data_IF_446371752435
#
_entry.id   IF_446371752435
#
_cell.length_a   1.000
_cell.length_b   1.000
_cell.length_c   1.000
_cell.angle_alpha   90.00
_cell.angle_beta   90.00
_cell.angle_gamma   90.00
#
_symmetry.space_group_name_H-M   'P 1'
#
loop_
_entity.id
_entity.type
_entity.pdbx_description
1 polymer ?
#
# COMPACT_ATOMS: atom_id res chain seq x y z
N UNK A 1 -4.47 -7.39 14.62
CA UNK A 1 -4.26 -6.48 13.47
C UNK A 1 -5.05 -5.34 14.15
N UNK A 2 -4.99 -3.85 13.75
CA UNK A 2 -5.27 -2.84 14.26
C UNK A 2 -5.54 -1.85 12.97
N UNK A 3 -6.39 -0.70 13.28
CA UNK A 3 -6.28 0.20 11.89
C UNK A 3 -6.19 1.14 12.90
N UNK A 4 -5.27 2.09 12.65
CA UNK A 4 -5.35 3.88 13.11
C UNK A 4 -4.79 4.86 11.92
N UNK A 5 -5.97 6.13 12.66
CA UNK A 5 -6.05 7.22 11.96
C UNK A 5 -4.55 8.16 11.70
N UNK A 6 -4.44 8.86 11.02
CA UNK A 6 -3.54 10.04 11.62
C UNK A 6 -1.99 10.02 11.63
N UNK A 7 -0.70 10.34 10.97
CA UNK A 7 0.33 10.53 10.31
C UNK A 7 1.29 9.81 11.52
N UNK A 8 1.04 10.23 12.69
CA UNK A 8 1.20 10.58 14.11
C UNK A 8 2.57 10.02 14.08
N UNK A 9 3.96 10.59 14.24
CA UNK A 9 5.26 10.16 14.75
C UNK A 9 5.99 8.86 13.66
N UNK A 10 5.60 7.68 13.48
CA UNK A 10 5.51 6.49 13.22
C UNK A 10 5.83 6.22 11.95
N UNK A 11 7.44 6.09 12.12
CA UNK A 11 8.36 5.69 10.69
C UNK A 11 7.73 4.57 9.79
N UNK A 12 7.52 4.99 8.74
CA UNK A 12 7.24 3.80 7.87
C UNK A 12 8.01 2.31 7.54
N UNK A 13 7.85 1.58 8.29
CA UNK A 13 7.47 -0.01 7.69
C UNK A 13 8.71 0.55 5.81
N UNK A 14 9.30 -0.86 5.78
CA UNK A 14 10.28 -0.85 4.17
C UNK A 14 8.60 -0.72 3.38
N UNK A 15 7.48 -1.67 3.61
CA UNK A 15 6.39 -1.83 3.07
C UNK A 15 5.21 -0.89 3.09
N UNK A 16 4.90 -0.42 2.71
CA UNK A 16 3.46 0.46 2.62
C UNK A 16 2.40 -0.07 1.60
N UNK A 17 1.04 0.42 2.04
CA UNK A 17 0.06 -0.26 0.78
C UNK A 17 -0.39 0.87 0.27
N UNK A 18 -1.06 0.76 -1.04
CA UNK A 18 -1.14 1.35 -2.28
C UNK A 18 -2.55 1.15 -2.79
N UNK A 19 -3.54 1.68 -2.27
CA UNK A 19 -4.74 1.85 -3.40
C UNK A 19 -4.75 2.37 -4.50
N UNK A 20 -5.40 1.25 -5.57
CA UNK A 20 -4.69 2.35 -7.02
C UNK A 20 -6.21 2.24 -7.71
N UNK A 21 -7.19 2.91 -8.17
CA UNK A 21 -8.66 2.30 -9.04
C UNK A 21 -9.27 0.99 -8.10
N UNK A 22 -9.40 0.53 -6.62
CA UNK A 22 -9.85 -0.24 -6.28
C UNK A 22 -8.99 -1.60 -6.07
N UNK A 23 -7.57 -1.18 -6.36
CA UNK A 23 -6.72 -2.36 -5.83
C UNK A 23 -5.64 -2.11 -4.75
N UNK A 24 -5.52 -3.01 -4.37
CA UNK A 24 -4.07 -3.17 -3.44
C UNK A 24 -3.06 -3.76 -4.23
N UNK A 25 -1.82 -2.65 -3.69
CA UNK A 25 -0.84 -2.99 -3.95
C UNK A 25 0.26 -2.98 -2.34
N UNK A 26 1.58 -3.84 -2.58
CA UNK A 26 2.71 -3.22 -1.59
C UNK A 26 2.93 -2.38 -2.43
N UNK A 27 4.17 -1.72 -1.84
CA UNK A 27 5.15 -0.95 -2.53
C UNK A 27 5.95 -0.43 -2.00
N UNK A 28 7.20 0.22 -1.74
CA UNK A 28 8.10 0.33 -1.37
C UNK A 28 8.01 1.51 -0.32
N UNK A 29 7.81 1.17 1.25
CA UNK A 29 7.79 2.59 1.85
C UNK A 29 8.63 3.54 2.51
N UNK A 30 10.28 3.30 1.90
CA UNK A 30 11.65 4.12 1.84
C UNK A 30 12.31 4.18 3.30
N UNK A 31 11.55 3.48 4.39
CA UNK A 31 11.92 3.82 6.07
C UNK A 31 12.19 4.77 6.58
N UNK A 32 10.79 5.69 5.74
CA UNK A 32 11.03 7.21 6.77
C UNK A 32 10.17 7.27 7.36
N UNK A 33 9.56 8.91 7.29
CA UNK A 33 8.28 9.04 7.76
C UNK A 33 7.66 9.37 6.94
N UNK A 34 6.18 8.63 7.37
CA UNK A 34 5.03 8.96 6.27
C UNK A 34 4.53 10.16 5.96
N UNK A 35 4.59 11.09 6.45
CA UNK A 35 4.58 12.65 6.52
C UNK A 35 5.07 12.77 5.16
N UNK A 36 4.92 14.05 4.69
CA UNK A 36 5.75 13.93 3.19
C UNK A 36 6.19 12.97 2.29
N UNK A 37 5.89 11.91 2.40
CA UNK A 37 6.51 10.63 1.33
C UNK A 37 5.85 11.00 0.21
N UNK A 38 4.52 11.71 -0.07
CA UNK A 38 4.38 11.39 -1.47
C UNK A 38 5.15 12.53 -2.04
N UNK A 39 5.23 13.91 -1.03
CA UNK A 39 6.46 14.61 -2.02
C UNK A 39 7.98 14.58 -2.15
N UNK A 40 8.62 13.65 -1.09
CA UNK A 40 10.06 13.22 -1.34
C UNK A 40 9.97 12.42 -2.64
N UNK A 41 8.66 11.82 -3.12
CA UNK A 41 8.59 11.18 -4.21
C UNK A 41 8.24 11.07 -5.38
N UNK A 42 7.70 12.66 -5.41
CA UNK A 42 6.89 12.93 -6.24
C UNK A 42 5.75 12.13 -7.30
N UNK A 43 4.81 11.72 -5.79
CA UNK A 43 3.94 11.00 -6.03
C UNK A 43 2.04 11.65 -5.71
N UNK A 44 1.46 11.67 -5.62
CA UNK A 44 0.20 12.51 -5.45
C UNK A 44 -0.75 11.47 -4.45
N UNK A 45 -0.44 11.19 -3.34
CA UNK A 45 -0.73 10.57 -2.67
C UNK A 45 -1.70 11.02 -1.33
N UNK A 46 -3.00 10.38 -1.06
CA UNK A 46 -3.81 10.39 0.10
C UNK A 46 -3.26 9.59 0.97
N UNK A 47 -2.58 10.12 2.36
CA UNK A 47 -2.53 9.18 3.76
C UNK A 47 -3.92 8.72 4.23
N UNK A 48 -4.30 7.81 4.19
CA UNK A 48 -5.51 7.32 5.30
C UNK A 48 -5.04 6.88 6.67
N UNK A 49 -3.63 6.15 6.76
CA UNK A 49 -3.92 5.68 8.15
C UNK A 49 -2.83 4.93 8.17
N UNK A 50 -2.74 3.60 9.11
CA UNK A 50 -1.85 2.39 9.29
C UNK A 50 -2.38 1.10 9.54
N UNK A 51 -1.94 0.30 9.10
CA UNK A 51 -2.54 -1.03 9.92
C UNK A 51 -1.47 -1.09 11.21
N UNK A 52 -1.23 -1.57 11.78
CA UNK A 52 -0.35 -2.24 13.20
C UNK A 52 -0.50 -3.54 13.13
N UNK A 53 0.68 -4.34 12.39
CA UNK A 53 0.71 -5.37 13.24
C UNK A 53 1.65 -5.97 14.69
N UNK A 54 1.95 -6.92 14.60
CA UNK A 54 2.93 -7.73 16.06
C UNK A 54 4.63 -7.25 15.49
N UNK A 55 4.67 -7.06 14.28
CA UNK A 55 5.89 -6.81 13.38
C UNK A 55 6.33 -5.75 13.08
N UNK A 56 5.44 -5.11 12.18
CA UNK A 56 5.46 -3.93 11.24
C UNK A 56 4.19 -3.17 11.10
N UNK A 57 4.45 -1.88 11.26
CA UNK A 57 3.13 -0.94 10.55
C UNK A 57 3.25 -1.05 9.15
N UNK A 58 2.41 -0.86 8.32
CA UNK A 58 1.74 -0.59 7.32
C UNK A 58 1.12 0.46 6.99
N UNK A 59 1.76 1.63 6.67
CA UNK A 59 1.04 2.87 6.22
C UNK A 59 0.04 2.62 4.83
N UNK A 60 -0.76 3.07 4.50
CA UNK A 60 -1.78 2.86 3.71
C UNK A 60 -1.88 4.27 2.58
N UNK A 61 -1.98 3.93 1.36
CA UNK A 61 -2.17 5.85 0.89
C UNK A 61 -3.51 4.80 -0.04
N UNK A 62 -3.73 6.44 -0.47
CA UNK A 62 -4.79 6.71 -1.73
C UNK A 62 -4.50 7.28 -3.06
N UNK A 63 -4.00 6.76 -4.15
CA UNK A 63 -4.22 7.80 -4.98
C UNK A 63 -5.20 8.82 -5.45
N UNK A 64 -4.43 10.13 -5.54
CA UNK A 64 -5.21 10.87 -6.02
C UNK A 64 -5.62 10.85 -7.74
N UNK A 65 -6.46 10.30 -8.00
CA UNK A 65 -7.57 9.99 -9.27
C UNK A 65 -6.59 10.68 -10.37
N UNK A 66 -6.62 10.31 -11.17
CA UNK A 66 -6.12 10.56 -12.63
C UNK A 66 -4.34 10.41 -13.50
N UNK A 67 -3.40 10.02 -12.18
CA UNK A 67 -2.49 9.87 -12.35
C UNK A 67 -2.33 8.01 -12.64
N UNK A 68 -2.44 7.80 -14.00
CA UNK A 68 -1.84 6.15 -14.19
C UNK A 68 -0.50 5.90 -13.39
N UNK A 69 -0.79 5.53 -12.70
CA UNK A 69 0.50 5.13 -11.58
C UNK A 69 1.37 5.37 -12.09
N UNK A 70 2.29 6.30 -11.56
CA UNK A 70 3.59 7.12 -12.41
C UNK A 70 3.94 5.52 -12.60
N UNK A 71 4.14 5.70 -14.33
CA UNK A 71 4.70 4.33 -14.70
C UNK A 71 6.19 3.95 -14.04
N UNK A 72 7.07 5.19 -13.83
CA UNK A 72 8.22 4.48 -12.77
C UNK A 72 8.09 3.93 -11.91
N UNK A 73 7.15 4.23 -10.70
CA UNK A 73 6.61 3.00 -9.72
C UNK A 73 6.44 1.82 -9.95
N UNK A 74 5.49 1.29 -10.70
CA UNK A 74 5.65 0.33 -11.13
C UNK A 74 6.48 -0.62 -11.97
N UNK A 75 6.68 0.68 -12.94
CA UNK A 75 8.37 -0.05 -14.06
C UNK A 75 9.48 -0.48 -12.76
N UNK A 76 9.75 0.06 -12.25
CA UNK A 76 10.69 0.00 -11.10
C UNK A 76 11.27 -1.05 -10.38
N UNK A 77 10.00 -1.58 -10.48
CA UNK A 77 9.63 -3.31 -9.51
C UNK A 77 9.49 -2.49 -7.70
N UNK A 78 9.16 -1.66 -7.55
CA UNK A 78 8.78 -1.03 -6.32
C UNK A 78 7.33 -1.13 -5.60
N UNK A 79 6.94 -2.08 -6.93
CA UNK A 79 5.22 -1.99 -6.39
C UNK A 79 4.76 -3.29 -6.72
N UNK A 80 4.14 -4.26 -5.76
CA UNK A 80 3.61 -5.25 -6.33
C UNK A 80 2.29 -5.61 -5.71
N UNK A 81 0.85 -6.54 -6.98
CA UNK A 81 -0.28 -6.69 -6.78
C UNK A 81 -0.17 -7.28 -5.38
N UNK A 82 -1.28 -7.10 -4.49
CA UNK A 82 -1.97 -8.23 -3.79
C UNK A 82 -1.81 -9.43 -3.93
N UNK A 83 -1.96 -10.36 -3.65
CA UNK A 83 -2.27 -11.82 -3.52
C UNK A 83 -3.56 -12.04 -3.06
N UNK A 84 -4.21 -12.74 -3.23
CA UNK A 84 -5.15 -13.23 -2.32
C UNK A 84 -4.84 -14.47 -1.02
N UNK A 85 -3.71 -14.63 -0.37
CA UNK A 85 -3.67 -14.39 0.45
C UNK A 85 -3.27 -12.84 1.52
N UNK A 86 -2.78 -11.77 1.00
CA UNK A 86 -2.98 -10.63 1.04
C UNK A 86 -4.00 -10.05 1.55
N UNK A 87 -5.01 -10.16 0.66
CA UNK A 87 -6.53 -9.62 0.37
C UNK A 87 -7.36 -10.33 1.66
N UNK A 88 -7.35 -11.72 1.91
CA UNK A 88 -7.60 -12.27 2.80
C UNK A 88 -6.80 -11.79 4.12
N UNK A 89 -6.14 -11.66 3.84
CA UNK A 89 -5.19 -11.12 5.47
C UNK A 89 -5.51 -9.54 6.18
N UNK A 90 -5.64 -8.69 5.13
CA UNK A 90 -5.41 -7.27 4.98
C UNK A 90 -6.78 -6.45 4.58
N UNK A 91 -7.41 -7.02 3.23
CA UNK A 91 -8.62 -6.63 2.61
C UNK A 91 -9.79 -5.93 3.40
N UNK A 92 -10.36 -6.97 4.36
CA UNK A 92 -11.22 -6.34 5.43
C UNK A 92 -11.42 -5.69 5.71
N UNK A 93 -9.91 -4.58 6.82
CA UNK A 93 -9.73 -4.05 7.24
C UNK A 93 -9.08 -2.62 6.39
N UNK A 94 -8.54 -2.69 5.37
CA UNK A 94 -8.09 -1.36 4.63
C UNK A 94 -10.11 -1.22 3.86
N UNK A 95 -10.99 -1.74 3.49
CA UNK A 95 -12.14 -1.41 3.28
C UNK A 95 -13.01 -1.04 4.43
N UNK A 96 -12.77 -1.25 5.18
CA UNK A 96 -13.55 -0.79 6.53
C UNK A 96 -13.14 0.41 6.54
N UNK A 97 -12.08 0.62 6.77
CA UNK A 97 -11.25 2.52 7.20
C UNK A 97 -11.18 2.93 6.24
N UNK A 98 -10.84 2.63 4.76
CA UNK A 98 -10.30 3.48 3.53
C UNK A 98 -11.84 3.98 2.29
N UNK A 99 -12.68 4.10 2.67
CA UNK A 99 -14.35 4.38 2.29
C UNK A 99 -15.04 3.37 1.74
N UNK A 100 -14.88 2.11 1.85
CA UNK A 100 -15.69 0.92 1.84
C UNK A 100 -15.26 0.74 -0.07
N UNK A 101 -14.87 0.65 -0.13
CA UNK A 101 -14.38 0.07 -1.60
C UNK A 101 -14.11 -1.37 -1.46
N UNK A 102 -14.72 -2.19 -2.36
CA UNK A 102 -14.69 -3.55 -2.20
C UNK A 102 -13.31 -3.76 -2.99
N UNK A 103 -12.31 -4.29 -2.44
CA UNK A 103 -11.11 -4.58 -3.57
C UNK A 103 -11.15 -6.10 -3.71
N UNK A 104 -11.35 -6.52 -5.22
CA UNK A 104 -11.85 -7.29 -6.28
C UNK A 104 -10.14 -7.61 -6.18
N UNK A 105 -9.73 -9.34 -6.53
CA UNK A 105 -8.37 -9.95 -6.61
C UNK A 105 -8.02 -9.14 -7.97
N UNK A 106 -6.47 -9.06 -7.77
CA UNK A 106 -6.14 -7.98 -8.79
C UNK A 106 -5.88 -8.79 -9.68
N UNK A 107 -6.45 -8.20 -11.02
CA UNK A 107 -6.12 -9.40 -12.62
C UNK A 107 -4.58 -9.60 -12.89
N UNK A 108 -3.77 -8.70 -12.10
CA UNK A 108 -2.69 -8.81 -12.78
C UNK A 108 -1.73 -9.30 -11.88
N UNK A 109 -2.28 -9.87 -10.59
CA UNK A 109 -1.91 -10.86 -10.07
C UNK A 109 -1.65 -12.15 -10.96
N UNK A 110 -1.05 -12.63 -11.07
CA UNK A 110 -0.67 -14.24 -11.58
C UNK A 110 0.33 -14.76 -10.86
N UNK A 111 0.18 -16.37 -10.58
CA UNK A 111 1.36 -17.02 -9.87
C UNK A 111 2.67 -17.16 -10.03
N UNK A 112 3.06 -16.58 -11.87
CA UNK A 112 4.28 -16.22 -11.87
C UNK A 112 4.64 -14.31 -12.04
N UNK A 113 3.36 -13.64 -11.51
CA UNK A 113 3.76 -12.14 -11.01
C UNK A 113 5.28 -12.54 -10.36
N UNK A 114 6.10 -11.12 -9.98
CA UNK A 114 6.92 -10.91 -9.17
C UNK A 114 6.24 -10.72 -7.95
N UNK A 115 6.17 -11.95 -6.66
CA UNK A 115 5.80 -11.44 -5.61
C UNK A 115 7.05 -10.38 -4.52
N UNK A 116 6.02 -9.95 -3.52
CA UNK A 116 6.82 -8.86 -2.69
C UNK A 116 8.08 -9.61 -2.20
N UNK A 117 8.97 -9.36 -2.17
CA UNK A 117 11.16 -9.90 -2.19
C UNK A 117 10.09 -10.38 -0.30
N UNK A 118 10.23 -11.52 -0.28
CA UNK A 118 10.32 -12.29 1.02
C UNK A 118 12.00 -12.28 1.40
N UNK A 119 11.53 -11.28 2.30
CA UNK A 119 13.08 -10.85 3.22
C UNK A 119 13.99 -12.09 3.51
N UNK A 120 15.14 -12.39 3.63
CA UNK A 120 16.09 -13.84 3.80
C UNK A 120 15.41 -13.57 5.60
#
# INVERSE_FOLDING_TARGET
>A
MQWYTGYGNRIMGKWAILINHERLYWFNGDGGSADGYGERHYMRLDYLGYISTWSRDYHVYHDKWDQALPSHTMQNGNCWAFSEDDIKAYGDIIEQNAGGAYFAPNPYYHPGAPRRPRRP
#
